data_IF_194750821062
#
_entry.id   IF_194750821062
#
_cell.length_a   1.000
_cell.length_b   1.000
_cell.length_c   1.000
_cell.angle_alpha   90.00
_cell.angle_beta   90.00
_cell.angle_gamma   90.00
#
_symmetry.space_group_name_H-M   'P 1'
#
loop_
_entity.id
_entity.type
_entity.pdbx_description
1 polymer ?
#
# COMPACT_ATOMS: atom_id res chain seq x y z
N UNK A 1 19.66 -11.35 21.01
CA UNK A 1 20.01 -11.51 19.35
C UNK A 1 18.81 -10.93 19.05
N UNK A 2 19.00 -10.29 17.66
CA UNK A 2 18.10 -9.52 17.15
C UNK A 2 17.73 -10.52 16.09
N UNK A 3 16.21 -10.63 16.23
CA UNK A 3 15.29 -11.15 15.48
C UNK A 3 15.85 -11.33 13.73
N UNK A 4 15.98 -12.93 13.22
CA UNK A 4 15.79 -12.57 11.60
C UNK A 4 14.64 -12.34 11.40
N UNK A 5 14.69 -11.03 10.64
CA UNK A 5 13.87 -10.58 9.59
C UNK A 5 12.52 -12.22 8.98
N UNK A 6 11.35 -11.60 8.46
CA UNK A 6 10.66 -12.42 7.90
C UNK A 6 11.00 -13.04 6.91
N UNK A 7 10.92 -14.22 6.16
CA UNK A 7 11.37 -14.72 5.00
C UNK A 7 10.06 -14.39 4.28
N UNK A 8 9.06 -14.49 4.12
CA UNK A 8 7.72 -14.05 3.48
C UNK A 8 6.94 -13.44 4.26
N UNK A 9 6.22 -12.38 3.41
CA UNK A 9 4.95 -11.73 4.11
C UNK A 9 3.69 -11.17 3.03
N UNK A 10 3.03 -11.10 3.64
CA UNK A 10 1.73 -10.32 3.21
C UNK A 10 1.97 -9.09 3.21
N UNK A 11 2.39 -8.07 2.55
CA UNK A 11 1.66 -6.00 3.26
C UNK A 11 0.53 -5.97 2.32
N UNK A 12 -0.44 -5.66 3.56
CA UNK A 12 -1.85 -4.83 3.07
C UNK A 12 -1.47 -3.48 3.04
N UNK A 13 -1.38 -3.22 2.71
CA UNK A 13 -2.05 -1.48 1.87
C UNK A 13 -2.93 -1.05 2.01
N UNK A 14 -3.76 0.28 2.69
CA UNK A 14 -4.73 0.73 2.61
C UNK A 14 -4.52 1.78 1.00
N UNK A 15 -5.23 2.10 0.41
CA UNK A 15 -5.29 2.28 -0.94
C UNK A 15 -5.53 4.05 -0.82
N UNK A 16 -6.22 4.89 0.07
CA UNK A 16 -5.77 6.02 0.26
C UNK A 16 -4.44 6.06 0.88
N UNK A 17 -3.87 5.24 1.33
CA UNK A 17 -2.28 6.19 1.57
C UNK A 17 -1.43 6.38 -0.01
N UNK A 18 -1.87 5.86 -1.24
CA UNK A 18 -1.89 6.45 -2.85
C UNK A 18 -2.26 7.70 -2.85
N UNK A 19 -3.48 8.07 -2.17
CA UNK A 19 -4.37 9.33 -3.04
C UNK A 19 -3.64 10.73 -2.49
N UNK A 20 -2.43 10.51 -1.57
CA UNK A 20 -1.30 12.00 -1.17
C UNK A 20 -2.11 12.70 -0.16
N UNK A 21 -2.25 13.86 -0.01
CA UNK A 21 -2.65 15.11 1.21
C UNK A 21 -4.34 15.01 0.76
N UNK A 22 -4.80 14.30 -0.72
CA UNK A 22 -6.80 14.15 -0.94
C UNK A 22 -7.05 13.06 -0.59
N UNK A 23 -6.07 11.76 0.13
CA UNK A 23 -6.22 10.48 -0.09
C UNK A 23 -7.77 10.07 -1.10
N UNK A 24 -7.79 11.14 -2.47
CA UNK A 24 -8.14 10.63 -3.56
C UNK A 24 -7.27 10.45 -4.79
N UNK A 25 -7.59 9.45 -5.42
CA UNK A 25 -6.90 9.12 -6.90
C UNK A 25 -5.36 8.52 -6.28
N UNK A 26 -4.65 8.69 -7.36
CA UNK A 26 -2.97 8.18 -6.98
C UNK A 26 -2.18 9.37 -7.55
N UNK A 27 -1.48 9.56 -5.99
CA UNK A 27 0.12 10.07 -6.16
C UNK A 27 1.08 9.61 -6.46
N UNK A 28 1.46 9.69 -7.88
CA UNK A 28 3.12 9.30 -8.49
C UNK A 28 3.74 9.16 -7.23
N UNK A 29 4.00 10.76 -6.51
CA UNK A 29 5.26 10.55 -5.51
C UNK A 29 5.64 9.68 -4.86
N UNK A 30 3.98 9.63 -3.52
CA UNK A 30 4.28 8.68 -2.85
C UNK A 30 4.00 6.82 -3.16
N UNK A 31 3.57 7.13 -4.30
CA UNK A 31 3.90 5.44 -4.99
C UNK A 31 5.28 5.10 -4.82
N UNK A 32 6.11 6.40 -5.76
CA UNK A 32 7.44 5.95 -5.69
C UNK A 32 7.78 5.62 -4.77
N UNK A 33 7.87 6.03 -3.54
CA UNK A 33 8.38 6.56 -2.21
C UNK A 33 8.04 5.08 -1.73
N UNK A 34 7.03 4.52 -2.18
CA UNK A 34 6.53 3.60 -1.03
C UNK A 34 6.94 2.27 -1.70
N UNK A 35 7.51 2.11 -3.19
CA UNK A 35 8.15 1.31 -3.81
C UNK A 35 9.54 1.18 -3.56
N UNK A 36 10.36 2.37 -3.36
CA UNK A 36 11.84 2.44 -3.37
C UNK A 36 11.70 1.91 -1.65
N UNK A 37 10.87 1.70 -0.42
CA UNK A 37 10.70 1.09 0.87
C UNK A 37 10.83 0.01 0.55
N UNK A 38 9.72 -0.94 -0.20
CA UNK A 38 9.31 -2.37 -0.52
C UNK A 38 10.85 -2.92 -1.47
N UNK A 39 11.35 -2.10 -2.49
CA UNK A 39 12.13 -3.18 -2.93
C UNK A 39 13.83 -3.08 -1.89
N UNK A 40 13.51 -2.12 -0.98
CA UNK A 40 15.01 -2.42 0.20
C UNK A 40 14.47 -3.42 0.70
N UNK A 41 13.22 -3.80 0.95
CA UNK A 41 12.98 -5.00 2.20
C UNK A 41 13.19 -6.25 1.28
N UNK A 42 12.59 -6.48 -0.08
CA UNK A 42 12.92 -7.47 -0.69
C UNK A 42 14.40 -7.39 -1.36
N UNK A 43 15.87 -6.51 -1.54
CA UNK A 43 16.67 -6.72 -1.25
C UNK A 43 17.42 -7.24 -0.49
N UNK A 44 16.23 -7.65 0.50
CA UNK A 44 17.65 -8.01 1.81
C UNK A 44 16.87 -9.87 1.44
N UNK A 45 16.24 -10.22 0.47
CA UNK A 45 15.48 -11.51 0.07
C UNK A 45 14.21 -12.32 1.10
N UNK A 46 13.52 -10.79 1.25
CA UNK A 46 12.40 -11.35 1.81
C UNK A 46 11.19 -11.49 1.03
N UNK A 47 10.14 -12.38 0.68
CA UNK A 47 9.37 -12.38 -0.38
C UNK A 47 8.31 -11.37 -0.18
N UNK A 48 7.45 -10.54 -0.76
CA UNK A 48 6.59 -9.97 -0.42
C UNK A 48 5.43 -9.73 -1.47
N UNK A 49 4.23 -10.29 -1.03
CA UNK A 49 2.80 -10.43 -1.55
C UNK A 49 2.43 -8.92 -1.23
N UNK A 50 1.58 -7.98 -1.98
CA UNK A 50 0.95 -7.22 -1.49
C UNK A 50 -0.53 -7.08 -1.99
N UNK A 51 -1.24 -6.62 -0.85
CA UNK A 51 -2.65 -6.38 -1.10
C UNK A 51 -2.93 -4.50 -0.78
N UNK A 52 -3.72 -4.36 -1.90
CA UNK A 52 -4.08 -2.68 -1.88
C UNK A 52 -5.12 -2.65 -2.30
N UNK A 53 -5.71 -1.55 -1.10
CA UNK A 53 -7.23 -1.38 -0.67
C UNK A 53 -7.65 -0.36 -2.49
N UNK A 54 -8.93 -0.59 -2.88
CA UNK A 54 -9.21 0.64 -3.90
C UNK A 54 -9.67 2.02 -3.20
N UNK A 55 -9.99 2.07 -1.84
CA UNK A 55 -10.78 3.31 -1.21
C UNK A 55 -10.59 4.33 -1.84
N UNK A 56 -8.96 4.81 -2.71
CA UNK A 56 -9.01 6.28 -3.09
C UNK A 56 -9.55 6.27 -3.99
N UNK A 57 -10.24 5.33 -4.97
CA UNK A 57 -10.98 4.95 -6.25
C UNK A 57 -12.36 5.53 -5.61
N UNK A 58 -13.05 4.61 -4.66
CA UNK A 58 -14.28 4.12 -4.90
C UNK A 58 -14.51 3.71 -3.71
N UNK A 59 -15.52 4.48 -2.49
CA UNK A 59 -15.89 4.36 -1.15
C UNK A 59 -16.95 3.66 -1.62
N UNK A 60 -17.45 2.64 -0.91
CA UNK A 60 -18.59 1.71 -1.47
C UNK A 60 -19.85 2.11 -0.37
N UNK A 61 -19.27 2.95 0.87
CA UNK A 61 -19.81 3.98 1.90
C UNK A 61 -20.49 4.99 1.12
N UNK A 62 -20.14 5.66 0.27
CA UNK A 62 -20.64 6.86 -0.68
C UNK A 62 -21.40 6.88 -1.04
N UNK A 63 -20.80 5.52 -2.48
CA UNK A 63 -21.61 4.79 -3.35
C UNK A 63 -23.25 4.22 -2.58
N UNK A 64 -23.43 3.52 -1.81
CA UNK A 64 -24.48 3.61 -0.81
C UNK A 64 -25.58 4.68 -0.76
N UNK A 65 -25.06 5.69 -0.74
CA UNK A 65 -25.95 6.79 -0.15
C UNK A 65 -26.76 7.46 -1.10
N UNK A 66 -26.31 6.88 -2.77
CA UNK A 66 -26.78 7.99 -4.05
C UNK A 66 -27.22 6.90 -4.17
N UNK A 67 -28.00 5.71 -3.71
CA UNK A 67 -28.93 4.54 -3.85
C UNK A 67 -30.35 3.99 -3.57
#
# INVERSE_FOLDING_TARGET
MPRKGYKRVLLKLSGEVFGGETGIGVDPDVVHDVALQIAEVVRTGTEIAIVVGGGNYFRGAELQQRG
#
